data_IF_459865993102
#
_entry.id   IF_459865993102
#
_cell.length_a   1.000
_cell.length_b   1.000
_cell.length_c   1.000
_cell.angle_alpha   90.00
_cell.angle_beta   90.00
_cell.angle_gamma   90.00
#
_symmetry.space_group_name_H-M   'P 1'
#
loop_
_entity.id
_entity.type
_entity.pdbx_description
1 polymer ?
#
# COMPACT_ATOMS: atom_id res chain seq x y z
N UNK A 1 -6.67 -7.59 -28.03
CA UNK A 1 -7.28 -7.64 -26.67
C UNK A 1 -8.34 -7.24 -26.56
N UNK A 2 -9.11 -7.24 -26.32
CA UNK A 2 -10.52 -6.52 -26.41
C UNK A 2 -10.74 -5.50 -24.92
N UNK A 3 -10.51 -4.27 -25.38
CA UNK A 3 -10.66 -3.06 -23.76
C UNK A 3 -11.89 -3.09 -23.50
N UNK A 4 -13.11 -3.93 -23.87
CA UNK A 4 -14.23 -3.82 -23.38
C UNK A 4 -14.50 -5.21 -22.50
N UNK A 5 -13.86 -6.43 -22.47
CA UNK A 5 -13.03 -7.69 -21.52
C UNK A 5 -12.38 -6.92 -20.54
N UNK A 6 -11.19 -6.57 -20.97
CA UNK A 6 -10.61 -5.75 -19.46
C UNK A 6 -11.30 -5.16 -18.24
N UNK A 7 -12.17 -4.08 -18.98
CA UNK A 7 -12.98 -3.30 -18.26
C UNK A 7 -13.84 -4.03 -17.69
N UNK A 8 -14.70 -5.06 -18.07
CA UNK A 8 -15.73 -5.95 -17.66
C UNK A 8 -15.07 -6.69 -16.05
N UNK A 9 -14.01 -7.19 -16.33
CA UNK A 9 -12.92 -8.13 -15.52
C UNK A 9 -13.00 -6.88 -14.41
N UNK A 10 -11.91 -5.98 -14.88
CA UNK A 10 -11.96 -5.15 -13.62
C UNK A 10 -12.98 -4.55 -13.23
N UNK A 11 -13.91 -4.19 -13.19
CA UNK A 11 -15.29 -4.20 -12.38
C UNK A 11 -15.84 -5.20 -12.03
N UNK A 12 -15.92 -6.19 -12.14
CA UNK A 12 -15.91 -7.26 -11.22
C UNK A 12 -14.80 -7.68 -9.90
N UNK A 13 -13.82 -7.30 -10.35
CA UNK A 13 -12.82 -7.55 -9.06
C UNK A 13 -12.91 -6.51 -8.33
N UNK A 14 -13.61 -5.54 -8.75
CA UNK A 14 -13.64 -4.09 -7.59
C UNK A 14 -15.18 -4.90 -7.12
N UNK A 15 -16.12 -5.15 -7.35
CA UNK A 15 -17.30 -5.66 -6.85
C UNK A 15 -17.28 -6.55 -6.01
N UNK A 16 -16.26 -7.35 -6.05
CA UNK A 16 -16.26 -8.48 -4.93
C UNK A 16 -15.42 -7.98 -3.91
N UNK A 17 -14.20 -7.21 -4.44
CA UNK A 17 -13.53 -6.26 -3.03
C UNK A 17 -14.20 -5.58 -2.30
N UNK A 18 -15.04 -5.02 -2.46
CA UNK A 18 -16.09 -4.36 -2.02
C UNK A 18 -16.91 -4.77 -0.89
N UNK A 19 -17.47 -5.91 -1.56
CA UNK A 19 -18.61 -6.69 -1.45
C UNK A 19 -17.70 -7.57 0.21
N UNK A 20 -16.40 -8.01 -0.17
CA UNK A 20 -15.66 -8.77 1.11
C UNK A 20 -14.83 -7.46 2.24
N UNK A 21 -15.08 -6.38 1.35
CA UNK A 21 -15.00 -5.23 3.00
C UNK A 21 -15.67 -5.11 3.56
N UNK A 22 -17.29 -4.79 2.91
CA UNK A 22 -18.70 -4.67 3.85
C UNK A 22 -18.49 -6.10 4.65
N UNK A 23 -18.43 -7.24 4.57
CA UNK A 23 -18.45 -8.26 5.04
C UNK A 23 -18.25 -7.87 6.63
N UNK A 24 -16.52 -8.11 6.24
CA UNK A 24 -15.38 -8.30 7.59
C UNK A 24 -16.04 -6.94 8.53
N UNK A 25 -16.53 -5.36 7.65
CA UNK A 25 -16.49 -4.35 8.58
C UNK A 25 -17.97 -4.66 9.23
N UNK A 26 -19.18 -5.39 8.72
CA UNK A 26 -20.31 -5.80 9.67
C UNK A 26 -20.69 -7.11 10.09
N UNK A 27 -19.23 -7.69 10.37
CA UNK A 27 -18.90 -8.56 10.83
C UNK A 27 -18.07 -7.81 12.42
N UNK A 28 -17.17 -7.28 12.12
CA UNK A 28 -16.52 -6.36 13.34
C UNK A 28 -17.50 -5.62 14.23
N UNK A 29 -18.42 -5.11 13.13
CA UNK A 29 -19.40 -3.97 13.75
C UNK A 29 -20.47 -4.98 14.94
N UNK A 30 -20.57 -6.20 14.26
CA UNK A 30 -21.75 -6.81 15.09
C UNK A 30 -20.42 -7.30 16.25
N UNK A 31 -19.69 -7.58 16.44
CA UNK A 31 -18.48 -8.17 17.63
C UNK A 31 -17.98 -6.85 18.41
N UNK A 32 -18.35 -5.57 17.74
CA UNK A 32 -18.16 -4.36 18.55
C UNK A 32 -19.46 -4.34 19.77
N UNK A 33 -20.99 -4.40 19.08
CA UNK A 33 -21.93 -4.56 19.67
C UNK A 33 -22.61 -5.88 20.47
N UNK A 34 -21.77 -6.83 20.21
CA UNK A 34 -22.05 -8.10 20.99
C UNK A 34 -20.78 -7.75 21.96
N UNK A 35 -21.31 -8.13 23.40
CA UNK A 35 -19.95 -7.67 24.35
C UNK A 35 -19.26 -9.17 24.60
N UNK A 36 -18.98 -9.76 23.70
CA UNK A 36 -18.57 -10.97 23.27
C UNK A 36 -17.13 -10.62 23.23
N UNK A 37 -16.52 -10.86 24.92
CA UNK A 37 -14.81 -10.78 24.90
C UNK A 37 -14.20 -10.89 23.81
N UNK A 38 -13.94 -11.15 22.68
CA UNK A 38 -12.83 -11.74 21.73
C UNK A 38 -12.05 -10.91 21.47
N UNK A 39 -10.80 -10.86 22.12
CA UNK A 39 -9.30 -10.42 22.59
C UNK A 39 -8.90 -9.15 21.53
N UNK A 40 -8.93 -9.75 20.50
CA UNK A 40 -8.72 -9.06 18.96
C UNK A 40 -9.77 -8.62 17.64
N UNK A 41 -10.84 -8.24 18.12
CA UNK A 41 -11.95 -8.18 17.44
C UNK A 41 -11.13 -6.66 16.59
N UNK A 42 -10.16 -6.04 16.34
CA UNK A 42 -10.21 -4.91 15.98
C UNK A 42 -9.00 -5.23 14.62
N UNK A 43 -8.90 -6.30 14.71
CA UNK A 43 -8.00 -7.32 13.54
C UNK A 43 -9.43 -7.16 12.22
N UNK A 44 -10.94 -7.27 12.80
CA UNK A 44 -11.42 -7.63 11.43
C UNK A 44 -11.99 -5.79 11.02
N UNK A 45 -11.39 -4.36 11.66
CA UNK A 45 -11.54 -3.57 11.02
C UNK A 45 -10.57 -3.33 10.21
N UNK A 46 -9.22 -3.73 10.62
CA UNK A 46 -7.60 -3.92 9.98
C UNK A 46 -8.08 -4.62 8.72
N UNK A 47 -8.67 -5.47 8.53
CA UNK A 47 -8.90 -6.72 7.49
C UNK A 47 -9.94 -5.87 6.59
N UNK A 48 -10.63 -5.53 6.82
CA UNK A 48 -11.65 -5.04 6.00
C UNK A 48 -11.22 -3.80 5.19
N UNK A 49 -10.17 -3.03 5.77
CA UNK A 49 -9.67 -1.93 5.12
C UNK A 49 -8.75 -2.22 4.09
N UNK A 50 -8.11 -3.05 3.96
CA UNK A 50 -7.04 -3.85 2.74
C UNK A 50 -7.75 -3.98 1.59
N UNK A 51 -8.64 -5.24 1.45
CA UNK A 51 -9.89 -4.84 0.38
C UNK A 51 -10.70 -3.51 -0.25
N UNK A 52 -10.91 -2.74 0.68
CA UNK A 52 -11.40 -1.77 0.57
C UNK A 52 -10.05 -0.74 -0.47
N UNK A 53 -9.36 -0.36 0.31
CA UNK A 53 -7.90 -0.04 -0.21
C UNK A 53 -7.69 -0.34 -1.73
N UNK A 54 -7.08 -1.64 -2.14
CA UNK A 54 -7.46 -2.48 -3.33
C UNK A 54 -8.57 -1.74 -4.07
N UNK A 55 -9.82 -2.01 -3.83
CA UNK A 55 -10.96 -1.93 -4.92
C UNK A 55 -10.66 -0.24 -4.94
N UNK A 56 -10.40 0.62 -4.45
CA UNK A 56 -10.45 2.28 -4.69
C UNK A 56 -9.54 2.11 -5.77
N UNK A 57 -7.90 1.84 -5.11
CA UNK A 57 -6.71 1.62 -6.44
C UNK A 57 -7.32 1.24 -7.56
N UNK A 58 -8.05 0.50 -7.50
CA UNK A 58 -8.56 -0.58 -9.08
C UNK A 58 -9.84 0.86 -9.40
N UNK A 59 -10.56 0.71 -8.27
CA UNK A 59 -11.66 2.10 -9.36
C UNK A 59 -11.01 3.29 -9.82
N UNK A 60 -10.00 3.75 -9.00
CA UNK A 60 -9.41 4.98 -9.87
C UNK A 60 -8.46 4.81 -11.37
N UNK A 61 -7.80 3.42 -11.45
CA UNK A 61 -7.64 3.32 -12.63
C UNK A 61 -8.30 3.00 -13.48
N UNK A 62 -9.33 2.44 -13.35
CA UNK A 62 -10.36 2.21 -14.08
C UNK A 62 -11.22 3.67 -14.46
N UNK A 63 -11.16 4.51 -13.96
CA UNK A 63 -11.70 5.92 -14.42
C UNK A 63 -10.47 6.50 -14.99
N UNK A 64 -9.20 6.28 -15.29
CA UNK A 64 -8.03 6.71 -15.57
C UNK A 64 -8.32 6.32 -16.87
N UNK A 65 -8.56 5.11 -17.15
CA UNK A 65 -8.77 4.07 -18.41
C UNK A 65 -10.03 4.89 -19.25
N UNK A 66 -10.83 5.25 -18.08
CA UNK A 66 -12.28 5.77 -19.02
C UNK A 66 -12.23 6.82 -19.37
N UNK A 67 -11.49 8.07 -18.90
CA UNK A 67 -11.11 8.90 -19.25
C UNK A 67 -9.70 8.55 -20.46
N UNK A 68 -9.37 8.26 -20.85
CA UNK A 68 -7.95 8.40 -21.63
C UNK A 68 -7.46 7.05 -21.63
N UNK A 69 -8.26 6.42 -22.68
CA UNK A 69 -8.19 5.21 -22.88
C UNK A 69 -6.42 4.93 -24.37
N UNK A 70 -6.28 6.15 -24.42
CA UNK A 70 -4.49 6.10 -24.75
C UNK A 70 -3.14 5.70 -23.76
N UNK A 71 -3.45 5.93 -22.52
CA UNK A 71 -2.95 5.14 -21.49
C UNK A 71 -2.32 3.65 -21.59
N UNK A 72 -3.21 2.93 -22.05
CA UNK A 72 -2.86 1.71 -22.36
C UNK A 72 -1.66 1.66 -23.32
N UNK A 73 -1.98 2.30 -24.61
CA UNK A 73 -0.83 2.22 -25.37
C UNK A 73 0.61 3.17 -24.85
N UNK A 74 0.27 3.85 -24.26
CA UNK A 74 1.73 4.53 -23.04
C UNK A 74 2.36 3.39 -22.23
N UNK A 75 1.43 2.59 -21.47
CA UNK A 75 2.00 1.53 -20.95
C UNK A 75 3.06 0.46 -21.12
N UNK A 76 2.62 0.33 -22.80
CA UNK A 76 3.57 -0.48 -24.01
C UNK A 76 4.63 0.03 -23.96
N UNK A 77 5.09 1.62 -23.91
CA UNK A 77 6.00 2.08 -24.49
C UNK A 77 7.27 2.70 -23.23
N UNK A 78 8.35 1.70 -23.21
CA UNK A 78 9.52 1.38 -22.34
C UNK A 78 9.59 3.11 -22.06
N UNK A 79 9.70 3.71 -22.63
CA UNK A 79 10.02 5.09 -22.32
C UNK A 79 9.07 5.98 -21.33
N UNK A 80 7.41 5.47 -21.35
CA UNK A 80 6.62 6.26 -20.18
C UNK A 80 6.60 5.12 -19.21
N UNK A 81 7.00 3.73 -19.52
CA UNK A 81 7.44 3.06 -18.07
C UNK A 81 8.30 3.65 -17.08
N UNK A 82 9.49 3.49 -17.93
CA UNK A 82 10.43 4.46 -17.31
C UNK A 82 10.17 5.71 -16.15
N UNK A 83 9.94 6.73 -16.94
CA UNK A 83 9.34 7.89 -16.22
C UNK A 83 8.31 7.47 -15.36
N UNK A 84 7.27 6.93 -14.99
CA UNK A 84 6.66 6.35 -14.69
C UNK A 84 6.70 5.60 -13.45
N UNK A 85 8.06 4.91 -13.43
CA UNK A 85 8.72 4.13 -12.32
C UNK A 85 9.70 4.99 -11.84
N UNK A 86 9.95 5.91 -12.51
CA UNK A 86 10.61 7.30 -11.43
C UNK A 86 10.25 8.04 -10.29
N UNK A 87 8.89 8.28 -11.26
CA UNK A 87 7.76 9.07 -10.45
C UNK A 87 6.99 8.14 -8.93
N UNK A 88 6.99 6.76 -9.36
CA UNK A 88 6.57 6.30 -8.00
C UNK A 88 7.40 5.71 -7.28
N UNK A 89 8.62 5.47 -8.01
CA UNK A 89 10.31 5.63 -7.02
C UNK A 89 9.98 6.94 -5.88
N UNK A 90 10.12 7.92 -6.65
CA UNK A 90 9.99 9.26 -5.85
C UNK A 90 8.91 9.09 -4.83
N UNK A 91 7.69 8.81 -5.03
CA UNK A 91 6.49 8.88 -4.48
C UNK A 91 6.56 7.73 -2.97
N UNK A 92 7.06 6.44 -3.44
CA UNK A 92 7.38 5.34 -2.78
C UNK A 92 8.30 5.73 -1.49
N UNK A 93 9.60 6.58 -1.80
CA UNK A 93 10.43 7.31 -0.97
C UNK A 93 9.26 8.46 -0.04
N UNK A 94 8.65 9.39 -0.19
CA UNK A 94 8.18 9.86 0.16
C UNK A 94 7.17 9.57 1.56
N UNK A 95 6.70 8.39 0.89
CA UNK A 95 5.55 7.27 1.42
C UNK A 95 6.39 6.73 2.82
N UNK A 96 7.72 5.97 2.27
CA UNK A 96 8.41 5.55 3.48
C UNK A 96 8.85 6.58 4.16
N UNK A 97 9.56 7.98 3.83
CA UNK A 97 9.97 9.34 5.08
C UNK A 97 8.78 9.59 6.02
N UNK A 98 7.57 9.09 5.88
CA UNK A 98 6.72 9.62 5.96
C UNK A 98 5.62 8.91 7.61
N UNK A 99 6.12 7.64 6.87
CA UNK A 99 5.89 6.20 7.55
C UNK A 99 7.09 6.37 8.64
N UNK A 100 8.14 6.48 8.20
CA UNK A 100 9.64 6.87 9.77
C UNK A 100 9.15 7.97 10.29
N UNK A 101 8.88 8.67 9.82
CA UNK A 101 8.11 9.86 10.81
C UNK A 101 7.36 9.69 11.86
N UNK A 102 6.11 9.14 11.62
CA UNK A 102 5.25 8.76 12.20
C UNK A 102 5.46 7.27 13.06
N UNK A 103 6.31 6.32 12.73
CA UNK A 103 6.79 5.52 13.60
C UNK A 103 7.88 6.13 14.36
N UNK A 104 8.78 6.99 14.45
CA UNK A 104 8.97 7.79 15.63
C UNK A 104 8.55 8.46 16.18
N UNK A 105 7.78 9.65 15.65
CA UNK A 105 6.87 9.85 17.03
C UNK A 105 5.77 9.18 17.79
N UNK A 106 5.10 8.35 17.04
CA UNK A 106 4.66 7.06 18.16
C UNK A 106 5.58 6.48 19.47
N UNK A 107 6.91 6.35 18.72
CA UNK A 107 8.06 5.90 19.67
C UNK A 107 8.46 7.35 20.96
N UNK A 108 8.32 8.62 21.04
CA UNK A 108 8.36 9.50 21.47
C UNK A 108 6.96 9.59 22.88
N UNK A 109 5.88 9.53 22.12
CA UNK A 109 4.67 9.47 22.80
C UNK A 109 4.47 8.82 23.92
N UNK A 110 5.20 6.85 23.81
CA UNK A 110 5.38 5.85 24.90
C UNK A 110 6.62 5.49 24.65
N UNK A 111 7.68 6.11 25.24
CA UNK A 111 8.97 5.53 25.05
C UNK A 111 8.76 3.88 26.01
N UNK A 112 8.28 4.27 27.45
CA UNK A 112 8.81 2.80 28.10
C UNK A 112 8.08 1.62 28.16
N UNK A 113 7.18 1.49 27.17
CA UNK A 113 6.56 0.50 26.19
C UNK A 113 7.10 -0.31 25.11
N UNK A 114 7.99 0.89 24.33
CA UNK A 114 8.27 0.39 22.85
C UNK A 114 9.78 0.04 22.92
N UNK A 115 10.64 0.54 23.66
CA UNK A 115 12.25 0.08 23.99
C UNK A 115 12.15 -1.05 24.48
N UNK A 116 11.21 -1.90 25.01
CA UNK A 116 11.05 -3.18 25.91
C UNK A 116 10.49 -3.74 24.26
N UNK A 117 10.25 -3.88 23.62
CA UNK A 117 9.71 -4.76 22.65
C UNK A 117 10.52 -4.83 20.98
N UNK A 118 11.37 -6.34 21.14
CA UNK A 118 11.98 -6.73 19.86
C UNK A 118 11.54 -6.47 18.97
N UNK A 119 10.23 -6.43 18.98
CA UNK A 119 9.68 -5.86 17.33
C UNK A 119 9.85 -4.81 16.85
N UNK A 120 9.89 -3.82 17.59
CA UNK A 120 10.02 -2.40 17.28
C UNK A 120 11.57 -2.33 16.64
N UNK A 121 12.63 -2.97 17.26
CA UNK A 121 13.97 -2.49 17.10
C UNK A 121 13.96 -3.20 15.50
N UNK A 122 13.10 -4.41 15.29
CA UNK A 122 13.38 -5.16 13.97
C UNK A 122 12.66 -4.36 12.99
N UNK A 123 11.15 -3.69 13.34
CA UNK A 123 10.65 -2.87 12.33
C UNK A 123 11.65 -1.90 11.99
N UNK A 124 11.94 -0.74 12.84
CA UNK A 124 13.30 0.73 12.49
C UNK A 124 14.31 -0.31 11.93
N UNK A 125 15.23 -1.39 12.08
CA UNK A 125 16.33 -1.75 11.18
C UNK A 125 15.79 -2.06 9.72
N UNK A 126 14.25 -2.73 9.04
CA UNK A 126 13.42 -3.34 8.62
C UNK A 126 13.80 -1.73 7.56
N UNK A 127 13.01 -1.09 8.03
CA UNK A 127 12.77 0.66 7.72
C UNK A 127 14.01 1.27 7.41
N UNK A 128 14.76 1.28 8.12
CA UNK A 128 16.25 1.62 7.70
C UNK A 128 16.69 1.56 6.41
N UNK A 129 17.08 -0.20 6.22
CA UNK A 129 17.16 -0.58 5.23
C UNK A 129 16.76 -0.51 4.00
N UNK A 130 15.64 -0.54 4.27
CA UNK A 130 14.92 0.16 3.01
C UNK A 130 15.33 1.05 2.45
N UNK A 131 15.48 2.14 2.87
CA UNK A 131 15.96 3.82 2.92
C UNK A 131 16.76 3.43 2.44
N UNK A 132 17.79 3.30 2.99
CA UNK A 132 19.50 3.22 2.64
C UNK A 132 20.14 1.99 1.47
N UNK A 133 19.38 0.91 1.55
CA UNK A 133 19.34 -0.08 0.24
C UNK A 133 19.44 0.54 -1.16
N UNK A 134 18.69 1.59 -1.27
CA UNK A 134 18.32 1.66 -2.74
C UNK A 134 19.35 3.34 -3.03
N UNK A 135 20.23 3.80 -1.75
CA UNK A 135 21.24 4.81 -1.73
C UNK A 135 22.30 3.82 -1.70
N UNK A 136 22.78 2.88 -0.97
CA UNK A 136 23.57 1.79 -1.49
C UNK A 136 23.73 1.42 -3.07
N UNK A 137 22.71 0.76 -3.48
CA UNK A 137 22.86 0.58 -5.20
C UNK A 137 23.01 1.59 -6.29
N UNK A 138 23.02 2.91 -5.80
CA UNK A 138 22.73 3.80 -6.57
C UNK A 138 24.27 4.08 -6.60
N UNK A 139 24.95 4.38 -5.09
CA UNK A 139 26.16 4.58 -5.42
C UNK A 139 27.53 3.97 -5.74
N UNK A 140 27.22 2.32 -5.53
CA UNK A 140 28.26 1.25 -6.24
C UNK A 140 27.56 0.90 -7.79
N UNK A 141 26.54 1.58 -8.12
CA UNK A 141 26.14 1.37 -9.66
C UNK A 141 27.15 2.61 -10.30
N UNK A 142 27.03 3.88 -10.16
CA UNK A 142 27.87 4.65 -10.56
C UNK A 142 29.35 4.69 -10.18
N UNK A 143 30.36 3.78 -9.39
CA UNK A 143 31.48 3.27 -9.37
C UNK A 143 31.97 2.28 -10.49
N UNK A 144 30.83 1.31 -11.26
CA UNK A 144 31.15 0.95 -11.88
C UNK A 144 31.10 1.29 -13.71
N UNK A 145 30.94 2.07 -13.89
CA UNK A 145 30.70 3.45 -15.22
C UNK A 145 32.01 4.34 -15.07
N UNK A 146 32.99 3.95 -14.77
CA UNK A 146 33.93 4.81 -15.23
C UNK A 146 35.19 3.54 -15.15
#
# INVERSE_FOLDING_TARGET
MDTESVIKAAKLKICVGIVVSIGLFITWFIFETSELSFSNHKVFIALSLIPFSVSLVSFLKLMKLNKYPQTIVAETDERLVAEKNEADAKTLKIIQGTLFLIYLSYTFVIPDDIFKTIGWWMTLLVLLISLFLPLLFRYLGRKQGR
#
